data_IF_462753172361
#
_entry.id   IF_462753172361
#
_cell.length_a   1.000
_cell.length_b   1.000
_cell.length_c   1.000
_cell.angle_alpha   90.00
_cell.angle_beta   90.00
_cell.angle_gamma   90.00
#
_symmetry.space_group_name_H-M   'P 1'
#
loop_
_entity.id
_entity.type
_entity.pdbx_description
1 polymer ?
#
# COMPACT_ATOMS: atom_id res chain seq x y z
N UNK A 1 -20.51 27.61 -16.54
CA UNK A 1 -18.81 27.77 -16.99
C UNK A 1 -18.67 26.52 -16.61
N UNK A 2 -18.30 25.73 -17.71
CA UNK A 2 -18.24 23.90 -17.84
C UNK A 2 -16.71 23.85 -16.59
N UNK A 3 -16.73 23.08 -15.70
CA UNK A 3 -15.88 22.79 -14.97
C UNK A 3 -14.61 21.98 -15.48
N UNK A 4 -13.83 21.47 -15.69
CA UNK A 4 -13.12 21.02 -16.13
C UNK A 4 -12.42 19.99 -15.18
N UNK A 5 -12.94 18.40 -16.04
CA UNK A 5 -12.43 17.42 -14.84
C UNK A 5 -11.03 17.26 -16.01
N UNK A 6 -10.08 17.10 -14.66
CA UNK A 6 -8.25 16.70 -14.38
C UNK A 6 -8.44 15.45 -14.95
N UNK A 7 -7.83 15.22 -16.42
CA UNK A 7 -8.04 13.81 -17.08
C UNK A 7 -7.75 12.36 -15.96
N UNK A 8 -8.91 11.19 -17.05
CA UNK A 8 -8.33 10.00 -16.34
C UNK A 8 -7.49 9.54 -17.84
N UNK A 9 -6.54 9.24 -17.47
CA UNK A 9 -5.58 8.56 -18.60
C UNK A 9 -6.15 6.75 -18.60
N UNK A 10 -7.12 6.82 -19.34
CA UNK A 10 -7.34 5.29 -19.33
C UNK A 10 -6.78 4.51 -20.65
N UNK A 11 -5.40 4.04 -21.03
CA UNK A 11 -5.07 3.56 -22.13
C UNK A 11 -5.20 2.11 -22.14
N UNK A 12 -6.59 1.82 -22.46
CA UNK A 12 -6.69 0.41 -22.71
C UNK A 12 -6.19 -0.47 -24.20
N UNK A 13 -5.47 -1.39 -23.65
CA UNK A 13 -4.64 -2.39 -24.57
C UNK A 13 -5.39 -3.64 -24.42
N UNK A 14 -6.12 -4.15 -25.20
CA UNK A 14 -6.44 -5.24 -25.33
C UNK A 14 -5.38 -6.20 -26.07
N UNK A 15 -4.73 -7.07 -25.49
CA UNK A 15 -4.39 -8.52 -26.06
C UNK A 15 -2.70 -9.32 -25.62
N UNK A 16 -3.03 -9.74 -24.46
CA UNK A 16 -2.13 -11.10 -24.51
C UNK A 16 -1.20 -10.87 -23.74
N UNK A 17 -1.09 -12.04 -22.74
CA UNK A 17 -0.69 -12.63 -21.35
C UNK A 17 0.29 -11.43 -20.83
N UNK A 18 0.13 -10.64 -19.74
CA UNK A 18 1.20 -10.09 -18.54
C UNK A 18 0.43 -9.22 -17.90
N UNK A 19 0.56 -9.39 -16.65
CA UNK A 19 0.19 -8.48 -15.61
C UNK A 19 0.69 -6.75 -15.66
N UNK A 20 -0.53 -6.44 -16.53
CA UNK A 20 -0.11 -5.23 -16.58
C UNK A 20 -1.30 -4.29 -15.29
N UNK A 21 -0.92 -3.63 -14.68
CA UNK A 21 -1.96 -2.80 -13.43
C UNK A 21 -2.86 -1.96 -14.12
N UNK A 22 -4.25 -2.79 -13.87
CA UNK A 22 -5.62 -2.08 -14.34
C UNK A 22 -5.82 -1.22 -13.32
N UNK A 23 -5.68 0.42 -12.72
CA UNK A 23 -5.70 0.98 -11.71
C UNK A 23 -7.47 0.59 -12.12
N UNK A 24 -7.98 0.13 -10.79
CA UNK A 24 -9.46 -0.15 -11.09
C UNK A 24 -10.26 1.12 -10.27
N UNK A 25 -10.87 1.88 -10.79
CA UNK A 25 -11.54 2.90 -10.59
C UNK A 25 -12.65 2.67 -10.06
N UNK A 26 -13.29 2.75 -8.46
CA UNK A 26 -13.97 2.36 -7.76
C UNK A 26 -15.42 3.50 -8.77
N UNK A 27 -16.03 3.11 -9.27
CA UNK A 27 -17.40 3.35 -9.72
C UNK A 27 -17.82 4.72 -9.70
N UNK A 28 -18.04 5.12 -7.73
CA UNK A 28 -18.76 5.51 -7.06
C UNK A 28 -17.68 5.86 -6.00
N UNK A 29 -17.04 7.50 -5.63
CA UNK A 29 -16.13 7.72 -4.94
C UNK A 29 -16.78 8.20 -3.52
N UNK A 30 -16.75 7.15 -2.28
CA UNK A 30 -17.61 7.34 -1.02
C UNK A 30 -16.33 7.25 -0.08
N UNK A 31 -16.60 7.74 1.03
CA UNK A 31 -15.45 7.47 1.87
C UNK A 31 -14.65 8.44 2.72
N UNK A 32 -14.43 9.51 1.91
CA UNK A 32 -13.62 10.65 2.46
C UNK A 32 -14.98 11.77 3.05
N UNK A 33 -14.15 12.16 3.80
CA UNK A 33 -15.11 13.18 4.46
C UNK A 33 -15.17 14.82 4.08
N UNK A 34 -16.29 15.17 3.40
CA UNK A 34 -16.51 16.94 2.90
C UNK A 34 -15.79 17.24 3.53
N UNK A 35 -15.06 18.27 2.52
CA UNK A 35 -13.74 19.05 2.80
C UNK A 35 -12.91 18.96 3.88
N UNK A 36 -12.50 17.52 3.10
CA UNK A 36 -10.75 16.94 3.49
C UNK A 36 -9.89 17.55 2.34
N UNK A 37 -8.94 17.89 3.13
CA UNK A 37 -7.30 17.90 2.19
C UNK A 37 -5.91 16.92 2.73
N UNK A 38 -5.32 16.90 1.91
CA UNK A 38 -3.88 16.11 1.87
C UNK A 38 -2.92 16.94 3.00
N UNK A 39 -2.12 16.72 4.17
CA UNK A 39 -1.68 17.38 4.78
C UNK A 39 -0.22 16.09 4.79
N UNK A 40 0.88 16.57 5.18
CA UNK A 40 1.76 15.94 5.66
C UNK A 40 1.77 15.91 7.11
N UNK A 41 1.81 14.55 7.54
CA UNK A 41 2.11 14.73 9.53
C UNK A 41 3.45 14.47 8.92
N UNK A 42 3.83 15.16 10.27
CA UNK A 42 5.20 15.13 10.88
C UNK A 42 5.36 14.19 12.08
N UNK A 43 4.79 13.49 12.48
CA UNK A 43 3.97 12.85 13.33
C UNK A 43 4.51 11.33 12.69
N UNK A 44 5.00 11.37 11.15
CA UNK A 44 5.33 9.88 10.98
C UNK A 44 4.11 9.05 10.60
N UNK A 45 2.71 9.35 10.61
CA UNK A 45 1.57 8.33 10.88
C UNK A 45 0.64 8.76 9.50
N UNK A 46 0.41 7.98 9.00
CA UNK A 46 -0.62 9.08 7.38
C UNK A 46 -1.74 7.80 6.75
N UNK A 47 -2.09 7.77 6.28
CA UNK A 47 -3.01 7.23 4.94
C UNK A 47 -1.97 6.63 3.77
N UNK A 48 -0.90 7.39 3.71
CA UNK A 48 -0.06 7.21 2.52
C UNK A 48 1.11 7.94 3.02
N UNK A 49 2.56 6.58 2.50
CA UNK A 49 3.81 6.58 3.10
C UNK A 49 4.67 7.19 1.68
N UNK A 50 5.98 8.11 1.46
CA UNK A 50 6.73 7.86 0.81
C UNK A 50 7.93 7.92 1.58
N UNK A 51 8.70 6.72 1.04
CA UNK A 51 9.99 5.95 1.43
C UNK A 51 10.69 7.03 0.37
N UNK A 52 11.65 7.76 0.54
CA UNK A 52 12.42 8.98 -0.40
C UNK A 52 13.29 8.28 -1.19
N UNK A 53 14.04 7.07 -0.48
CA UNK A 53 14.77 6.57 -1.93
C UNK A 53 15.03 4.87 -1.60
N UNK A 54 15.08 4.45 -2.15
CA UNK A 54 15.52 2.61 -1.84
C UNK A 54 16.70 2.85 -3.33
N UNK A 55 17.85 1.73 -2.57
CA UNK A 55 19.07 1.18 -3.56
C UNK A 55 19.36 0.08 -3.47
N UNK A 56 19.82 -0.37 -4.50
CA UNK A 56 21.01 -1.47 -4.54
C UNK A 56 21.94 -1.85 -5.03
N UNK A 57 22.12 -0.86 -5.27
CA UNK A 57 23.76 -0.14 -6.09
C UNK A 57 24.54 -0.50 -5.19
N UNK A 58 26.00 -1.17 -5.57
CA UNK A 58 27.32 -0.72 -5.17
C UNK A 58 27.05 -1.43 -3.94
N UNK A 59 26.68 -2.38 -4.07
CA UNK A 59 26.34 -3.31 -2.44
C UNK A 59 25.23 -3.22 -1.21
N UNK A 60 24.37 -2.43 -1.85
CA UNK A 60 23.64 -1.70 -0.58
C UNK A 60 22.43 -2.70 -0.82
N UNK A 61 21.54 -2.81 0.55
CA UNK A 61 20.57 -3.32 0.53
C UNK A 61 19.44 -2.41 1.17
N UNK A 62 17.88 -2.26 0.89
CA UNK A 62 17.07 -1.17 1.17
C UNK A 62 16.70 -2.27 2.36
N UNK A 63 16.40 -2.12 3.56
CA UNK A 63 15.35 -2.80 4.38
C UNK A 63 14.03 -1.79 4.70
N UNK A 64 12.87 -2.13 4.48
CA UNK A 64 11.24 -1.23 4.84
C UNK A 64 10.91 -1.67 5.95
N UNK A 65 9.97 -1.66 6.69
CA UNK A 65 8.78 -1.92 7.71
C UNK A 65 7.61 -0.70 7.27
N UNK A 66 6.37 -1.05 7.58
CA UNK A 66 5.26 -0.60 7.63
C UNK A 66 4.27 -1.20 8.61
N UNK A 67 4.06 0.10 9.23
CA UNK A 67 3.52 -0.19 10.48
C UNK A 67 2.13 0.17 10.58
N UNK A 68 0.75 -0.59 11.04
CA UNK A 68 -0.51 -0.85 11.22
C UNK A 68 -0.59 -0.07 12.77
N UNK A 69 -0.32 1.04 12.73
CA UNK A 69 -1.02 1.63 14.23
C UNK A 69 -2.03 1.32 14.84
N UNK A 70 -2.74 1.53 13.97
CA UNK A 70 -4.67 0.79 14.26
C UNK A 70 -4.98 0.04 15.29
N UNK A 71 -4.92 -0.53 16.57
CA UNK A 71 -5.16 -1.54 16.90
C UNK A 71 -6.54 -2.25 17.07
N UNK A 72 -7.94 -1.87 16.58
CA UNK A 72 -9.05 -2.17 16.43
C UNK A 72 -8.84 -2.81 14.43
N UNK A 73 -8.58 -1.65 13.41
CA UNK A 73 -8.93 -2.21 12.15
C UNK A 73 -7.58 -3.27 11.26
N UNK A 74 -7.69 -3.46 10.70
CA UNK A 74 -6.76 -4.33 9.45
C UNK A 74 -6.96 -3.28 8.26
N UNK A 75 -5.47 -2.86 7.88
CA UNK A 75 -5.40 -2.04 6.82
C UNK A 75 -4.83 -3.48 5.38
N UNK A 76 -5.67 -3.25 4.21
CA UNK A 76 -5.61 -3.25 3.31
C UNK A 76 -4.48 -2.50 2.51
N UNK A 77 -3.28 -2.17 2.05
CA UNK A 77 -2.34 -1.37 1.59
C UNK A 77 -1.62 -2.01 0.12
N UNK A 78 -1.60 -1.15 -0.77
CA UNK A 78 -0.71 -1.05 -1.84
C UNK A 78 0.71 -0.74 -1.74
N UNK A 79 1.69 -1.20 -2.34
CA UNK A 79 2.88 -1.15 -1.75
C UNK A 79 3.41 -1.03 -3.57
N UNK A 80 4.18 0.36 -3.52
CA UNK A 80 4.56 0.69 -5.45
C UNK A 80 6.15 1.17 -5.00
N UNK A 81 6.97 0.38 -6.22
CA UNK A 81 8.55 0.51 -6.48
C UNK A 81 8.35 1.68 -7.28
N UNK A 82 8.34 2.63 -7.55
CA UNK A 82 9.07 3.47 -8.59
C UNK A 82 10.73 3.66 -9.07
N UNK A 83 10.80 3.28 -10.36
CA UNK A 83 12.74 3.29 -10.46
C UNK A 83 12.56 5.39 -10.70
N UNK A 84 13.67 5.66 -10.69
CA UNK A 84 14.08 6.41 -10.34
C UNK A 84 14.12 7.32 -11.56
N UNK A 85 14.35 6.66 -13.22
CA UNK A 85 14.93 7.68 -14.42
C UNK A 85 13.50 8.01 -14.38
N UNK A 86 12.31 6.87 -14.75
CA UNK A 86 11.10 7.98 -15.15
C UNK A 86 9.68 7.60 -14.20
N UNK A 87 10.14 6.74 -12.74
CA UNK A 87 9.06 6.70 -11.97
C UNK A 87 8.00 5.48 -12.47
N UNK A 88 8.45 4.80 -13.69
CA UNK A 88 7.86 3.82 -14.04
C UNK A 88 7.74 2.83 -13.01
N UNK A 89 6.57 1.75 -12.96
CA UNK A 89 5.93 1.06 -12.04
C UNK A 89 6.97 -0.32 -12.21
N UNK A 90 8.15 -0.62 -11.73
CA UNK A 90 8.51 -1.91 -11.61
C UNK A 90 8.70 -3.02 -10.35
N UNK A 91 7.96 -2.95 -9.41
CA UNK A 91 6.88 -4.11 -8.76
C UNK A 91 5.88 -2.72 -7.73
N UNK A 92 4.80 -3.82 -7.95
CA UNK A 92 3.61 -3.53 -7.08
C UNK A 92 2.79 -4.79 -6.49
N UNK A 93 2.52 -4.36 -5.35
CA UNK A 93 1.60 -5.80 -4.33
C UNK A 93 0.87 -5.18 -3.41
N UNK A 94 -0.13 -5.89 -2.84
CA UNK A 94 -0.94 -5.35 -1.76
C UNK A 94 -0.21 -6.46 -0.13
N UNK A 95 -0.32 -5.66 0.48
CA UNK A 95 -0.14 -6.40 1.73
C UNK A 95 -1.07 -5.89 2.74
N UNK A 96 -2.00 -7.13 3.58
CA UNK A 96 -3.16 -6.79 4.33
C UNK A 96 -2.24 -6.66 5.65
N UNK A 97 -2.85 -5.96 6.95
CA UNK A 97 -1.95 -5.52 7.73
C UNK A 97 -3.09 -5.98 8.93
N UNK A 98 -2.69 -6.78 9.84
CA UNK A 98 -3.92 -7.11 11.04
C UNK A 98 -3.85 -5.74 11.63
N UNK A 99 -4.39 -5.47 12.63
CA UNK A 99 -4.32 -4.32 13.74
C UNK A 99 -3.29 -4.87 15.14
N UNK A 100 -2.17 -3.38 14.65
CA UNK A 100 -0.55 -3.42 15.37
C UNK A 100 0.24 -3.99 14.60
N UNK A 101 -0.04 -4.79 13.37
CA UNK A 101 0.88 -5.14 12.55
C UNK A 101 1.69 -4.57 11.96
N UNK A 102 3.00 -5.33 11.89
CA UNK A 102 4.38 -5.08 10.96
C UNK A 102 4.43 -5.80 10.34
N UNK A 103 4.73 -4.74 8.69
CA UNK A 103 5.13 -5.97 7.72
C UNK A 103 6.68 -5.64 7.61
N UNK A 104 7.62 -6.10 6.91
CA UNK A 104 9.15 -6.33 6.69
C UNK A 104 9.53 -6.48 5.81
N UNK A 105 10.42 -6.18 4.87
CA UNK A 105 10.82 -6.61 3.84
C UNK A 105 12.70 -6.00 3.79
N UNK A 106 12.97 -6.88 2.88
CA UNK A 106 14.36 -6.30 1.93
C UNK A 106 14.56 -6.13 0.66
N UNK A 107 14.81 -5.21 -0.02
CA UNK A 107 15.01 -4.96 -1.57
C UNK A 107 16.74 -5.13 -1.64
N UNK A 108 17.39 -6.51 -2.41
CA UNK A 108 18.28 -6.44 -2.52
C UNK A 108 18.24 -6.72 -4.17
N UNK A 109 19.81 -6.88 -4.74
CA UNK A 109 20.04 -7.20 -6.06
C UNK A 109 20.29 -8.65 -6.58
N UNK A 110 19.17 -8.86 -7.37
CA UNK A 110 19.21 -10.45 -8.07
C UNK A 110 20.43 -10.96 -8.60
N UNK A 111 21.14 -11.70 -8.53
CA UNK A 111 22.42 -12.17 -8.61
C UNK A 111 22.39 -12.79 -9.94
N UNK A 112 21.09 -13.46 -10.52
CA UNK A 112 20.60 -13.86 -12.17
C UNK A 112 20.45 -13.36 -12.80
N UNK A 113 19.16 -12.08 -12.58
CA UNK A 113 19.16 -11.12 -13.49
C UNK A 113 19.49 -9.67 -13.50
N UNK A 114 20.51 -9.62 -12.65
CA UNK A 114 21.20 -8.02 -12.54
C UNK A 114 19.54 -6.99 -11.82
N UNK A 115 18.48 -7.70 -11.86
CA UNK A 115 17.27 -6.61 -11.24
C UNK A 115 17.84 -6.41 -10.02
N UNK A 116 16.73 -5.46 -9.49
CA UNK A 116 15.84 -5.25 -8.07
C UNK A 116 15.27 -6.80 -7.64
N UNK A 117 15.54 -7.13 -6.78
CA UNK A 117 14.31 -8.28 -5.95
C UNK A 117 13.83 -7.75 -4.82
N UNK A 118 12.68 -8.40 -4.36
CA UNK A 118 11.90 -7.90 -3.06
C UNK A 118 12.18 -9.20 -2.14
N UNK A 119 12.71 -9.31 -0.80
CA UNK A 119 12.68 -10.44 -0.17
C UNK A 119 11.98 -9.98 0.78
N UNK A 120 11.09 -11.28 1.63
CA UNK A 120 10.55 -10.70 2.98
C UNK A 120 10.54 -12.26 3.46
N UNK A 121 10.14 -12.19 4.95
CA UNK A 121 10.04 -13.57 6.00
C UNK A 121 8.75 -13.42 6.70
N UNK A 122 8.01 -12.09 6.09
CA UNK A 122 7.30 -11.62 7.06
C UNK A 122 5.71 -12.53 6.35
N UNK A 123 5.05 -12.53 7.51
CA UNK A 123 3.81 -13.64 7.54
C UNK A 123 2.59 -12.76 7.21
N UNK A 124 2.23 -11.87 6.93
CA UNK A 124 1.56 -10.76 6.89
C UNK A 124 0.74 -11.28 5.51
N UNK A 125 -0.29 -11.04 4.91
CA UNK A 125 -0.76 -11.90 3.88
C UNK A 125 -0.72 -10.88 2.69
N UNK A 126 0.10 -11.19 1.49
CA UNK A 126 0.35 -10.17 0.32
C UNK A 126 -0.66 -10.97 -1.15
N UNK A 127 -0.80 -9.92 -1.61
CA UNK A 127 -1.51 -10.41 -2.85
C UNK A 127 -0.78 -9.49 -4.29
N UNK A 128 -0.19 -10.84 -5.14
CA UNK A 128 -0.31 -11.95 -5.08
C UNK A 128 0.57 -12.96 -3.96
N UNK A 129 -0.12 -14.39 -3.28
CA UNK A 129 0.27 -14.50 -2.59
C UNK A 129 1.84 -15.28 -2.57
N UNK A 130 2.26 -15.08 -4.35
CA UNK A 130 3.46 -15.04 -3.97
C UNK A 130 4.77 -14.19 -3.88
N UNK A 131 4.00 -13.12 -3.19
CA UNK A 131 5.13 -12.69 -2.55
C UNK A 131 5.71 -12.56 -1.30
N UNK A 132 4.90 -13.31 -0.45
CA UNK A 132 5.09 -13.49 0.77
C UNK A 132 5.50 -15.40 0.50
N UNK A 133 5.28 -15.50 -0.25
CA UNK A 133 5.82 -17.01 -0.89
C UNK A 133 7.42 -17.05 -1.19
N UNK A 134 7.61 -15.62 -1.50
CA UNK A 134 9.25 -15.38 -2.08
C UNK A 134 9.53 -15.88 -3.82
N UNK A 135 8.63 -16.62 -4.44
CA UNK A 135 8.56 -16.86 -5.68
C UNK A 135 8.18 -16.17 -6.67
N UNK A 136 7.70 -14.84 -6.52
CA UNK A 136 7.75 -14.19 -7.45
C UNK A 136 8.43 -12.27 -6.96
N UNK A 137 9.92 -12.78 -6.66
CA UNK A 137 10.63 -11.27 -5.78
C UNK A 137 11.21 -10.35 -7.30
N UNK A 138 11.55 -10.84 -8.18
CA UNK A 138 11.65 -9.82 -9.37
C UNK A 138 11.16 -8.93 -9.20
N UNK A 139 11.91 -7.24 -10.15
CA UNK A 139 11.51 -6.37 -10.04
C UNK A 139 10.99 -6.62 -11.72
N UNK A 140 9.89 -5.94 -11.88
CA UNK A 140 9.44 -6.04 -13.26
C UNK A 140 10.18 -5.37 -14.42
N UNK A 141 10.19 -5.27 -15.97
CA UNK A 141 11.23 -4.38 -17.01
C UNK A 141 9.84 -3.97 -17.94
N UNK A 142 8.64 -4.23 -17.61
CA UNK A 142 7.95 -4.13 -18.82
C UNK A 142 7.53 -2.86 -19.19
N UNK A 143 8.17 -2.04 -18.06
CA UNK A 143 7.73 -0.47 -18.16
C UNK A 143 8.91 0.26 -18.14
N UNK A 144 10.12 -0.22 -17.91
CA UNK A 144 11.42 0.35 -18.18
C UNK A 144 11.97 0.69 -19.16
N UNK A 145 12.99 1.67 -20.14
CA UNK A 145 13.25 2.60 -20.79
C UNK A 145 14.20 0.91 -21.63
N UNK A 146 14.27 0.61 -23.16
CA UNK A 146 14.84 -0.70 -23.21
C UNK A 146 14.56 -1.85 -22.55
N UNK A 147 13.67 -1.93 -21.31
CA UNK A 147 13.86 -3.44 -20.66
C UNK A 147 15.71 -3.57 -19.82
N UNK A 148 15.95 -2.52 -19.29
CA UNK A 148 17.24 -1.94 -18.72
C UNK A 148 16.95 -2.52 -16.90
N UNK A 149 17.47 -3.87 -16.61
CA UNK A 149 17.78 -4.06 -15.01
C UNK A 149 18.18 -2.79 -14.33
N UNK A 150 19.09 -2.48 -14.88
CA UNK A 150 19.69 -0.90 -13.94
C UNK A 150 18.77 -0.02 -13.60
N UNK A 151 17.67 -0.06 -14.54
CA UNK A 151 16.29 0.95 -13.83
C UNK A 151 15.66 0.53 -13.31
N UNK A 152 15.81 -0.51 -12.34
CA UNK A 152 15.20 -0.79 -10.89
C UNK A 152 16.10 -0.98 -9.94
N UNK A 153 17.36 -0.58 -10.43
CA UNK A 153 18.24 -0.80 -8.88
C UNK A 153 18.26 0.65 -7.59
N UNK A 154 17.03 1.80 -8.22
CA UNK A 154 17.50 2.52 -7.07
C UNK A 154 15.64 3.15 -7.56
N UNK A 155 15.03 3.72 -6.61
CA UNK A 155 14.12 4.90 -6.42
C UNK A 155 13.46 5.22 -5.67
N UNK A 156 12.32 4.80 -5.15
CA UNK A 156 10.85 5.46 -4.86
C UNK A 156 9.87 4.73 -4.15
N UNK A 157 9.80 4.69 -2.96
CA UNK A 157 8.65 3.84 -2.90
C UNK A 157 7.05 4.46 -2.16
N UNK A 158 5.62 4.34 -2.68
CA UNK A 158 4.99 4.47 -2.37
C UNK A 158 4.02 3.18 -1.92
N UNK A 159 3.28 3.96 -0.32
CA UNK A 159 2.18 3.11 0.40
C UNK A 159 1.15 3.69 0.83
N UNK A 160 0.34 3.03 0.11
CA UNK A 160 -1.11 3.73 -0.08
C UNK A 160 -2.00 2.63 1.15
N UNK A 161 -2.89 3.33 1.88
CA UNK A 161 -4.25 2.51 2.85
C UNK A 161 -5.35 2.66 1.77
N UNK A 162 -5.57 1.51 1.03
CA UNK A 162 -6.56 1.30 0.32
C UNK A 162 -7.94 1.14 0.72
N UNK A 163 -8.05 0.81 1.93
CA UNK A 163 -9.00 0.36 2.35
C UNK A 163 -8.83 -0.35 4.20
N UNK A 164 -9.43 0.32 5.13
CA UNK A 164 -9.61 -0.36 6.37
C UNK A 164 -10.22 -1.63 6.52
N UNK A 165 -9.83 -2.90 7.12
CA UNK A 165 -10.51 -4.05 7.27
C UNK A 165 -11.08 -3.97 9.03
N UNK A 166 -11.97 -3.77 8.93
CA UNK A 166 -13.08 -3.83 10.54
C UNK A 166 -13.16 -5.10 10.66
N UNK A 167 -13.22 -5.75 11.93
CA UNK A 167 -13.69 -6.36 12.30
C UNK A 167 -15.27 -6.94 12.44
N UNK A 168 -16.28 -5.78 12.37
CA UNK A 168 -17.59 -6.01 12.63
C UNK A 168 -18.30 -5.97 11.03
N UNK A 169 -19.49 -6.63 11.12
CA UNK A 169 -20.38 -6.50 10.08
C UNK A 169 -21.44 -5.78 11.25
N UNK A 170 -21.94 -4.72 10.80
CA UNK A 170 -22.72 -3.68 11.06
C UNK A 170 -23.78 -3.92 12.38
N UNK A 171 -23.55 -5.25 13.45
CA UNK A 171 -24.87 -5.14 14.17
C UNK A 171 -24.63 -4.99 15.54
N UNK A 172 -25.06 -3.34 15.71
CA UNK A 172 -24.61 -2.77 17.44
C UNK A 172 -25.14 -3.46 18.83
N UNK A 173 -25.73 -5.03 18.96
CA UNK A 173 -26.16 -5.35 19.64
C UNK A 173 -25.41 -6.83 19.71
N UNK A 174 -24.40 -6.85 19.76
CA UNK A 174 -23.45 -7.86 19.81
C UNK A 174 -22.12 -7.92 20.14
N UNK A 175 -21.11 -9.06 20.94
CA UNK A 175 -19.86 -8.86 20.85
C UNK A 175 -19.20 -8.69 19.69
N UNK A 176 -18.09 -8.15 19.05
CA UNK A 176 -17.32 -7.70 17.76
C UNK A 176 -17.45 -8.99 17.22
N UNK A 177 -18.09 -9.66 15.93
CA UNK A 177 -17.90 -10.01 15.16
C UNK A 177 -17.06 -10.51 14.47
N UNK A 178 -15.73 -10.96 13.90
CA UNK A 178 -14.74 -11.25 12.88
C UNK A 178 -15.70 -10.96 11.51
N UNK A 179 -15.58 -10.50 10.45
CA UNK A 179 -15.92 -10.37 8.89
C UNK A 179 -14.57 -11.73 8.56
N UNK A 180 -15.23 -12.56 7.44
CA UNK A 180 -14.54 -13.28 7.02
C UNK A 180 -12.78 -13.10 6.65
N UNK A 181 -12.96 -11.52 6.07
CA UNK A 181 -11.47 -10.84 5.58
C UNK A 181 -10.81 -10.60 6.79
N UNK A 182 -11.41 -9.81 8.13
CA UNK A 182 -10.66 -9.90 8.93
C UNK A 182 -9.58 -11.30 9.95
N UNK A 183 -10.56 -12.15 9.90
CA UNK A 183 -10.39 -13.22 10.41
C UNK A 183 -9.05 -13.83 9.70
N UNK A 184 -8.91 -14.14 8.32
CA UNK A 184 -8.16 -14.16 7.13
C UNK A 184 -6.50 -13.55 7.54
N UNK A 185 -6.73 -12.14 8.09
CA UNK A 185 -5.38 -11.55 8.21
C UNK A 185 -5.31 -11.59 9.37
N UNK A 186 -5.99 -11.45 10.20
CA UNK A 186 -5.17 -11.47 11.65
C UNK A 186 -4.42 -12.37 12.10
N UNK A 187 -3.17 -12.44 12.33
CA UNK A 187 -2.36 -12.92 13.00
C UNK A 187 -2.75 -13.69 14.86
N UNK A 188 -2.38 -15.01 14.46
CA UNK A 188 -2.93 -16.05 15.24
C UNK A 188 -1.74 -16.63 15.48
N UNK A 189 -0.77 -17.11 16.57
CA UNK A 189 0.26 -17.68 17.03
C UNK A 189 1.31 -17.63 15.84
N UNK A 190 1.51 -15.82 15.83
CA UNK A 190 2.53 -15.45 14.76
C UNK A 190 2.32 -15.79 13.53
N UNK A 191 1.28 -16.04 12.84
CA UNK A 191 1.07 -15.82 11.40
C UNK A 191 -0.77 -15.72 11.20
N UNK A 192 -0.47 -14.87 9.93
CA UNK A 192 -2.26 -14.67 9.41
C UNK A 192 -2.43 -16.34 8.83
N UNK A 193 -3.67 -16.39 8.82
CA UNK A 193 -4.00 -17.42 8.32
C UNK A 193 -3.76 -17.56 6.31
N UNK A 194 -4.23 -16.49 6.15
CA UNK A 194 -4.09 -16.03 4.49
C UNK A 194 -5.06 -16.67 4.08
N UNK A 195 -6.04 -17.25 3.97
CA UNK A 195 -7.33 -18.46 3.35
C UNK A 195 -7.36 -17.16 1.93
N UNK A 196 -6.71 -18.10 0.88
CA UNK A 196 -6.75 -17.30 -0.54
C UNK A 196 -7.94 -16.95 -1.05
N UNK A 197 -9.03 -18.17 -1.09
CA UNK A 197 -10.39 -17.91 -1.27
C UNK A 197 -10.80 -16.26 -0.85
N UNK A 198 -10.65 -15.90 0.39
CA UNK A 198 -11.18 -14.50 1.24
C UNK A 198 -9.79 -13.19 0.21
N UNK A 199 -8.74 -13.81 -0.15
CA UNK A 199 -7.89 -12.35 -0.32
C UNK A 199 -8.57 -12.63 -1.89
N UNK A 200 -8.26 -13.67 -2.86
CA UNK A 200 -8.22 -13.33 -3.87
C UNK A 200 -9.81 -12.72 -4.70
N UNK A 201 -10.92 -13.54 -4.40
CA UNK A 201 -12.30 -13.12 -4.77
C UNK A 201 -12.24 -11.84 -4.17
N UNK A 202 -11.50 -10.97 -3.58
CA UNK A 202 -12.16 -9.64 -3.44
C UNK A 202 -11.63 -8.42 -3.99
N UNK A 203 -10.58 -9.01 -5.20
CA UNK A 203 -9.92 -7.79 -6.03
C UNK A 203 -10.41 -7.95 -7.26
N UNK A 204 -11.39 -8.37 -7.35
CA UNK A 204 -12.77 -8.51 -9.15
C UNK A 204 -12.63 -6.80 -9.66
N UNK A 205 -13.12 -6.97 -10.84
CA UNK A 205 -12.99 -5.78 -11.38
C UNK A 205 -13.87 -4.37 -10.82
N UNK A 206 -14.27 -3.49 -10.88
CA UNK A 206 -14.85 -2.19 -10.55
C UNK A 206 -15.81 -2.47 -9.87
N UNK A 207 -15.88 -2.41 -8.54
CA UNK A 207 -16.99 -2.93 -7.57
C UNK A 207 -17.58 -1.25 -6.65
N UNK A 208 -19.10 -1.30 -6.48
CA UNK A 208 -19.18 -0.03 -5.81
C UNK A 208 -18.58 -0.19 -4.63
N UNK A 209 -19.01 1.53 -3.87
CA UNK A 209 -18.42 1.07 -2.72
C UNK A 209 -19.31 0.03 -1.69
N UNK A 210 -20.58 -0.16 -1.82
CA UNK A 210 -21.46 -1.27 -1.28
C UNK A 210 -20.73 -2.67 -1.60
N UNK A 211 -20.28 -2.72 -2.40
CA UNK A 211 -19.91 -4.45 -3.06
C UNK A 211 -18.67 -4.40 -1.81
N UNK A 212 -17.50 -3.37 -2.36
CA UNK A 212 -16.22 -3.37 -1.37
C UNK A 212 -16.89 -3.79 0.27
N UNK A 213 -17.82 -2.76 0.97
CA UNK A 213 -18.00 -2.87 1.87
C UNK A 213 -18.89 -4.30 2.66
N UNK A 214 -19.72 -5.04 1.53
CA UNK A 214 -20.02 -6.54 1.42
C UNK A 214 -18.97 -7.20 1.56
N UNK A 215 -17.94 -6.90 1.06
CA UNK A 215 -16.59 -7.87 0.66
C UNK A 215 -15.41 -7.63 1.90
N UNK A 216 -16.11 -6.31 3.50
CA UNK A 216 -15.18 -6.52 4.39
C UNK A 216 -14.31 -5.71 4.52
N UNK A 217 -14.50 -4.33 3.55
CA UNK A 217 -13.56 -3.50 3.34
C UNK A 217 -14.54 -2.00 4.14
N UNK A 218 -13.70 -1.53 4.60
CA UNK A 218 -14.42 0.14 4.53
C UNK A 218 -13.35 1.34 4.43
N UNK A 219 -14.01 2.71 4.56
CA UNK A 219 -13.41 3.98 4.13
C UNK A 219 -12.13 3.78 4.69
N UNK A 220 -10.43 3.77 4.14
CA UNK A 220 -9.03 3.58 4.82
C UNK A 220 -9.12 5.34 5.93
N UNK A 221 -8.64 4.83 7.30
CA UNK A 221 -8.52 5.80 8.34
C UNK A 221 -6.70 6.03 8.51
N UNK A 222 -6.53 6.71 8.67
CA UNK A 222 -5.32 7.18 9.10
C UNK A 222 -4.11 5.82 10.21
N UNK A 223 -3.14 5.83 10.51
CA UNK A 223 -2.31 5.06 11.22
C UNK A 223 -1.16 3.77 10.45
N UNK A 224 -1.02 4.36 9.16
CA UNK A 224 -0.17 3.83 8.85
C UNK A 224 1.26 4.62 9.30
N UNK A 225 2.20 3.67 9.54
CA UNK A 225 4.05 4.25 9.64
C UNK A 225 4.96 3.40 8.96
N UNK A 226 5.96 4.26 8.69
CA UNK A 226 6.92 3.30 8.40
C UNK A 226 8.87 3.70 8.72
N UNK A 227 9.41 2.78 8.39
CA UNK A 227 10.92 3.14 9.04
C UNK A 227 11.64 2.28 7.74
N UNK A 228 13.00 3.04 7.21
CA UNK A 228 14.24 2.39 6.24
C UNK A 228 15.25 2.55 6.54
N UNK A 229 16.19 1.72 6.01
CA UNK A 229 17.26 1.50 6.98
C UNK A 229 18.34 1.55 5.11
N UNK A 230 19.06 2.25 4.45
CA UNK A 230 19.98 1.53 3.48
C UNK A 230 21.29 1.05 4.26
N UNK A 231 21.56 -0.62 3.96
CA UNK A 231 22.67 -0.39 4.36
C UNK A 231 23.81 -1.43 3.26
N UNK A 232 25.10 -0.69 3.46
CA UNK A 232 26.06 -1.46 2.53
C UNK A 232 26.50 -2.58 2.90
N UNK A 233 26.18 -3.57 2.37
CA UNK A 233 26.74 -5.07 2.68
C UNK A 233 28.17 -5.48 2.87
N UNK A 234 28.66 -4.37 2.54
CA UNK A 234 30.33 -4.94 2.28
C UNK A 234 31.30 -3.54 3.31
N UNK A 235 30.85 -2.43 3.48
CA UNK A 235 31.36 -1.44 3.79
C UNK A 235 30.79 -1.30 5.75
N UNK A 236 29.19 -1.58 5.54
CA UNK A 236 28.65 -1.89 6.95
C UNK A 236 28.28 -0.39 6.97
N UNK A 237 28.14 0.37 5.89
CA UNK A 237 27.85 1.76 6.50
C UNK A 237 26.32 1.66 6.51
N UNK A 238 25.60 2.13 7.11
CA UNK A 238 23.85 2.87 7.06
C UNK A 238 23.55 3.68 7.26
N UNK A 239 22.61 3.84 6.54
CA UNK A 239 21.57 5.62 6.50
C UNK A 239 20.12 5.16 6.57
N UNK A 240 19.20 5.91 7.60
CA UNK A 240 18.11 5.23 8.33
C UNK A 240 17.19 6.93 7.98
N UNK A 241 15.55 6.25 7.98
CA UNK A 241 14.97 7.46 8.50
C UNK A 241 13.69 7.34 8.65
N UNK A 242 12.49 7.85 8.63
CA UNK A 242 11.62 7.54 8.89
C UNK A 242 10.89 7.64 7.16
N UNK A 243 9.63 7.36 6.60
CA UNK A 243 8.58 7.41 5.48
C UNK A 243 8.43 9.04 5.84
N UNK A 244 8.31 9.80 4.71
CA UNK A 244 7.13 10.86 4.82
C UNK A 244 5.38 10.37 4.96
N UNK A 245 5.05 10.68 5.85
CA UNK A 245 3.38 10.13 5.59
C UNK A 245 2.52 11.50 5.42
N UNK A 246 1.50 11.04 4.83
CA UNK A 246 0.59 12.19 4.02
C UNK A 246 -0.75 11.70 4.48
N UNK A 247 -1.47 12.59 5.47
CA UNK A 247 -2.98 12.16 5.99
C UNK A 247 -3.61 13.12 5.61
N UNK A 248 -5.10 12.62 4.96
CA UNK A 248 -6.34 13.68 5.07
C UNK A 248 -6.75 13.70 6.06
N UNK A 249 -7.11 15.39 6.27
CA UNK A 249 -7.64 16.07 7.66
C UNK A 249 -8.43 16.70 7.16
N UNK A 250 -9.68 17.05 7.66
CA UNK A 250 -10.42 17.68 7.48
C UNK A 250 -10.11 19.03 8.58
N UNK A 251 -10.08 20.50 7.78
CA UNK A 251 -9.61 21.68 8.29
C UNK A 251 -10.85 23.16 8.31
N UNK A 252 -11.40 22.98 9.81
CA UNK A 252 -12.83 23.74 10.14
C UNK A 252 -12.18 24.98 10.34
N UNK A 253 -12.34 26.00 9.41
CA UNK A 253 -12.27 27.25 9.72
C UNK A 253 -13.14 28.14 9.96
N UNK A 254 -13.44 29.25 11.11
CA UNK A 254 -14.45 30.25 11.61
C UNK A 254 -13.38 31.09 11.32
N UNK A 255 -14.20 32.08 10.62
CA UNK A 255 -13.41 33.99 10.23
C UNK A 255 -11.55 33.30 9.98
N UNK A 256 -11.14 33.68 9.95
CA UNK A 256 -9.47 33.44 9.58
C UNK A 256 -8.96 32.54 10.91
N UNK A 257 -9.55 31.68 11.76
CA UNK A 257 -9.13 31.15 13.10
C UNK A 257 -9.27 29.49 12.00
N UNK A 258 -8.06 28.70 12.48
CA UNK A 258 -8.13 27.02 12.20
C UNK A 258 -9.10 26.74 13.88
N UNK A 259 -10.12 26.35 14.01
CA UNK A 259 -10.52 25.63 14.77
C UNK A 259 -10.43 24.53 14.89
N UNK A 260 -9.94 23.47 14.29
CA UNK A 260 -10.01 22.08 14.07
C UNK A 260 -9.05 21.49 13.12
N UNK A 261 -8.41 20.42 13.13
CA UNK A 261 -7.10 19.96 12.30
C UNK A 261 -7.54 18.13 12.20
N UNK A 262 -8.22 17.89 12.00
CA UNK A 262 -8.43 16.26 12.74
C UNK A 262 -8.07 15.19 11.47
N UNK A 263 -7.81 14.27 11.55
CA UNK A 263 -7.58 13.12 10.86
C UNK A 263 -9.18 12.83 10.29
N UNK A 264 -8.77 12.34 9.34
CA UNK A 264 -10.72 12.07 8.47
C UNK A 264 -10.66 10.75 7.68
N UNK A 265 -11.57 10.46 6.99
CA UNK A 265 -11.55 9.04 6.39
C UNK A 265 -11.07 9.63 4.98
N UNK A 266 -10.26 8.80 4.32
CA UNK A 266 -9.95 9.07 3.09
C UNK A 266 -11.05 8.40 2.06
N UNK A 267 -11.06 8.46 0.74
CA UNK A 267 -11.90 7.13 -0.23
C UNK A 267 -11.63 5.71 -0.26
N UNK A 268 -12.06 4.84 -0.28
CA UNK A 268 -11.63 3.71 -1.00
C UNK A 268 -11.25 3.89 -2.21
N UNK A 269 -9.92 2.84 -2.29
CA UNK A 269 -8.95 2.98 -3.71
C UNK A 269 -8.63 1.88 -4.09
N UNK A 270 -9.08 1.38 -4.73
CA UNK A 270 -8.49 -0.02 -5.35
C UNK A 270 -7.49 0.29 -6.13
N UNK A 271 -6.52 -0.82 -6.46
CA UNK A 271 -5.53 -0.63 -7.34
C UNK A 271 -5.37 -2.54 -7.65
N UNK A 272 -5.83 -2.77 -8.40
CA UNK A 272 -5.23 -4.39 -8.72
C UNK A 272 -3.68 -4.79 -8.62
#
# INVERSE_FOLDING_TARGET
MKKSTLALSIAASLGGLGLAGNALAVTDVAGAATGSAIYRNDNGIGHQLVFPYYTVQNSNATLLSITNTDTTNGKLVKVRFRGAANSDDVYDFQVALSPGDIWTAAVTMDATTGSAKLATSDKSCTIPETIRLGTNPTFVLDRVDGGSAAQTLEGYVEVINMANIPPLATDETAPVKATALFTAIKHANGSAPCTAAVLSEKLGTDGTVAVLTARGLAAPTTGLTGDWIILNQKSTAAWSGAATALEARVVTIAGNVVTSNEPSTANLVFFP
#
